data_IF_748837397552
#
_entry.id   IF_748837397552
#
_cell.length_a   1.000
_cell.length_b   1.000
_cell.length_c   1.000
_cell.angle_alpha   90.00
_cell.angle_beta   90.00
_cell.angle_gamma   90.00
#
_symmetry.space_group_name_H-M   'P 1'
#
loop_
_entity.id
_entity.type
_entity.pdbx_description
1 polymer ?
#
# COMPACT_ATOMS: atom_id res chain seq x y z
N UNK A 1 10.41 7.15 -6.21
CA UNK A 1 10.46 7.88 -6.95
C UNK A 1 11.98 8.52 -7.48
N UNK A 2 12.80 8.58 -6.74
CA UNK A 2 14.25 8.70 -6.69
C UNK A 2 14.71 7.65 -8.31
N UNK A 3 14.85 6.67 -7.68
CA UNK A 3 14.98 5.19 -9.07
C UNK A 3 14.07 5.54 -10.42
N UNK A 4 12.98 6.15 -10.24
CA UNK A 4 12.03 6.02 -11.72
C UNK A 4 12.61 7.46 -12.37
N UNK A 5 13.25 8.76 -11.56
CA UNK A 5 14.21 9.09 -12.30
C UNK A 5 15.04 9.13 -12.77
N UNK A 6 15.90 8.37 -12.34
CA UNK A 6 17.34 8.08 -12.81
C UNK A 6 16.70 6.97 -14.05
N UNK A 7 15.56 6.40 -14.30
CA UNK A 7 15.77 5.11 -14.83
C UNK A 7 14.80 5.86 -16.08
N UNK A 8 14.07 6.64 -15.85
CA UNK A 8 13.35 7.75 -16.97
C UNK A 8 13.73 7.35 -18.42
N UNK A 9 14.86 7.67 -18.77
CA UNK A 9 15.12 7.92 -19.90
C UNK A 9 14.91 6.00 -21.00
N UNK A 10 15.17 5.01 -19.92
CA UNK A 10 14.88 4.00 -20.53
C UNK A 10 13.55 3.37 -20.26
N UNK A 11 12.66 3.85 -19.08
CA UNK A 11 11.19 3.28 -19.01
C UNK A 11 11.02 4.52 -20.21
N UNK A 12 10.76 3.89 -21.43
CA UNK A 12 10.17 4.94 -22.51
C UNK A 12 9.05 6.00 -22.12
N UNK A 13 9.60 7.17 -22.76
CA UNK A 13 9.37 8.57 -22.22
C UNK A 13 8.00 9.18 -22.25
N UNK A 14 7.03 7.91 -23.44
CA UNK A 14 5.53 8.01 -23.19
C UNK A 14 4.55 7.50 -22.31
N UNK A 15 4.96 6.88 -21.34
CA UNK A 15 4.17 6.10 -20.25
C UNK A 15 4.30 7.29 -18.98
N UNK A 16 3.48 8.07 -18.77
CA UNK A 16 2.90 8.61 -17.89
C UNK A 16 3.05 7.86 -16.34
N UNK A 17 3.70 8.16 -15.42
CA UNK A 17 3.19 7.62 -14.02
C UNK A 17 2.80 8.25 -12.96
N UNK A 18 2.19 8.04 -12.33
CA UNK A 18 1.18 8.67 -11.21
C UNK A 18 1.79 8.01 -9.53
N UNK A 19 2.03 8.54 -8.44
CA UNK A 19 2.46 8.33 -7.61
C UNK A 19 1.30 8.68 -6.52
N UNK A 20 0.56 7.86 -5.60
CA UNK A 20 -0.26 8.07 -4.92
C UNK A 20 0.29 7.50 -3.29
N UNK A 21 0.52 8.32 -2.17
CA UNK A 21 0.92 7.50 -0.93
C UNK A 21 -0.45 8.38 0.06
N UNK A 22 -0.81 7.25 0.34
CA UNK A 22 -1.93 7.58 1.83
C UNK A 22 -1.73 6.97 3.39
N UNK A 23 -1.66 8.26 4.17
CA UNK A 23 -1.27 7.66 5.20
C UNK A 23 -2.09 8.51 6.28
N UNK A 24 -2.13 8.25 7.56
CA UNK A 24 -2.97 8.51 8.55
C UNK A 24 -1.91 9.71 9.34
N UNK A 25 -0.69 9.51 9.48
CA UNK A 25 0.57 10.89 9.82
C UNK A 25 0.36 10.85 11.02
N UNK A 26 -0.86 9.75 11.78
CA UNK A 26 -1.43 9.90 13.24
C UNK A 26 -1.06 8.36 13.83
N UNK A 27 -0.32 7.54 13.82
CA UNK A 27 -0.22 6.25 13.99
C UNK A 27 -1.16 5.56 12.98
N UNK A 28 -1.50 4.52 14.03
CA UNK A 28 -2.59 3.49 13.89
C UNK A 28 -4.05 4.11 14.58
N UNK A 29 -4.27 5.08 15.01
CA UNK A 29 -5.63 5.42 15.94
C UNK A 29 -6.56 4.36 16.48
N UNK A 30 -7.26 4.21 16.66
CA UNK A 30 -8.21 2.85 17.49
C UNK A 30 -7.79 1.36 16.67
N UNK A 31 -7.26 0.94 17.49
CA UNK A 31 -6.11 -0.54 17.45
C UNK A 31 -7.50 -1.62 18.22
N UNK A 32 -8.24 -2.07 17.08
CA UNK A 32 -8.70 -3.33 17.48
C UNK A 32 -8.18 -4.70 18.03
N UNK A 33 -9.26 -5.58 18.58
CA UNK A 33 -9.16 -6.69 19.21
C UNK A 33 -7.97 -7.12 18.22
N UNK A 34 -8.84 -7.64 16.45
CA UNK A 34 -7.30 -8.91 15.92
C UNK A 34 -6.61 -7.79 15.29
N UNK A 35 -5.85 -6.78 15.58
CA UNK A 35 -4.82 -6.06 15.33
C UNK A 35 -4.26 -5.67 16.57
N UNK A 36 -4.67 -6.68 17.58
CA UNK A 36 -3.33 -6.04 18.88
C UNK A 36 -1.96 -7.04 18.42
N UNK A 37 -0.84 -5.96 18.67
CA UNK A 37 0.15 -6.78 18.46
C UNK A 37 0.96 -5.66 19.78
N UNK A 38 2.22 -6.48 20.02
CA UNK A 38 2.89 -5.78 21.09
C UNK A 38 3.81 -4.38 20.54
N UNK A 39 4.09 -4.47 19.06
CA UNK A 39 4.93 -3.37 18.75
C UNK A 39 4.43 -2.36 17.94
N UNK A 40 2.49 -2.67 17.55
CA UNK A 40 1.71 -1.75 16.64
C UNK A 40 0.87 -1.48 17.83
N UNK A 41 1.09 0.00 18.11
CA UNK A 41 0.57 0.60 19.25
C UNK A 41 -0.10 2.15 18.81
N UNK A 42 -0.76 2.50 19.29
CA UNK A 42 -1.62 3.89 18.95
C UNK A 42 -0.53 4.74 18.94
N UNK A 43 0.08 5.80 18.51
CA UNK A 43 1.34 6.95 18.92
C UNK A 43 2.15 6.36 18.33
N UNK A 44 2.95 4.91 18.28
CA UNK A 44 3.90 4.84 17.59
C UNK A 44 3.61 5.06 15.81
N UNK A 45 4.83 5.04 15.28
CA UNK A 45 4.75 5.82 14.08
C UNK A 45 4.25 7.15 13.67
N UNK A 46 4.03 8.10 14.73
CA UNK A 46 3.69 9.30 14.02
C UNK A 46 4.48 10.41 13.62
N UNK A 47 4.34 10.69 12.34
CA UNK A 47 5.13 11.71 11.38
C UNK A 47 4.44 12.65 10.98
N UNK A 48 4.99 13.86 10.94
CA UNK A 48 4.86 15.29 10.74
C UNK A 48 4.68 15.33 8.87
N UNK A 49 3.50 15.20 8.64
CA UNK A 49 2.67 15.66 7.31
C UNK A 49 3.03 17.06 7.13
N UNK A 50 3.56 17.45 6.73
CA UNK A 50 3.91 18.76 6.27
C UNK A 50 5.87 18.80 5.84
N UNK A 51 6.07 17.92 6.82
CA UNK A 51 8.28 18.25 6.58
C UNK A 51 8.13 16.87 5.39
N UNK A 52 7.17 15.67 5.56
CA UNK A 52 6.96 15.01 4.80
C UNK A 52 6.55 15.32 2.89
N UNK A 53 5.56 15.93 2.65
CA UNK A 53 5.09 16.98 1.93
C UNK A 53 6.00 17.34 0.86
N UNK A 54 6.25 18.61 2.19
CA UNK A 54 7.48 18.83 1.25
C UNK A 54 8.86 18.49 0.98
N UNK A 55 9.08 17.47 1.74
CA UNK A 55 10.32 16.55 1.13
C UNK A 55 9.72 16.22 -0.76
N UNK A 56 8.88 15.14 -0.18
CA UNK A 56 8.16 14.57 -1.59
C UNK A 56 8.20 15.85 -3.34
N UNK A 57 7.58 17.08 -2.22
CA UNK A 57 7.08 18.10 -3.63
C UNK A 57 8.79 18.38 -3.73
N UNK A 58 9.48 18.43 -3.06
CA UNK A 58 11.08 18.85 -3.21
C UNK A 58 11.35 17.38 -4.23
N UNK A 59 11.47 16.27 -4.45
CA UNK A 59 11.43 15.08 -5.17
C UNK A 59 11.50 14.50 -5.87
N UNK A 60 9.92 15.26 -6.51
CA UNK A 60 8.88 15.05 -6.98
C UNK A 60 9.01 15.29 -8.28
N UNK A 61 9.80 16.72 -8.56
CA UNK A 61 9.64 17.84 -9.78
C UNK A 61 9.68 17.41 -10.88
N UNK A 62 9.28 17.08 -11.54
CA UNK A 62 8.39 16.46 -12.95
C UNK A 62 8.06 14.81 -12.94
N UNK A 63 7.63 14.63 -11.71
CA UNK A 63 6.78 13.13 -11.62
C UNK A 63 5.17 13.71 -10.55
N UNK A 64 3.99 13.29 -11.33
CA UNK A 64 2.95 13.51 -10.56
C UNK A 64 2.76 12.75 -9.46
N UNK A 65 3.10 13.23 -8.32
CA UNK A 65 3.00 12.48 -6.74
C UNK A 65 1.94 13.19 -6.31
N UNK A 66 1.06 12.73 -5.06
CA UNK A 66 0.04 13.23 -4.58
C UNK A 66 0.38 12.38 -2.92
N UNK A 67 0.16 13.23 -1.90
CA UNK A 67 -0.10 12.46 -0.49
C UNK A 67 -1.10 12.69 0.21
N UNK A 68 -2.09 11.89 0.42
CA UNK A 68 -3.25 12.30 1.02
C UNK A 68 -3.04 11.10 2.14
N UNK A 69 -3.52 12.26 3.42
CA UNK A 69 -3.39 12.55 5.04
C UNK A 69 -4.96 12.04 5.28
N UNK A 70 -4.74 11.04 6.06
CA UNK A 70 -6.13 10.84 7.11
C UNK A 70 -6.25 9.19 7.20
N UNK A 71 -6.88 8.10 7.98
CA UNK A 71 -6.97 7.42 8.30
C UNK A 71 -7.62 6.10 7.29
N UNK A 72 -7.27 5.44 6.60
CA UNK A 72 -7.69 4.48 5.45
C UNK A 72 -8.76 4.18 5.29
N UNK A 73 -9.61 3.84 6.34
CA UNK A 73 -11.50 3.87 6.60
C UNK A 73 -12.01 5.27 6.18
N UNK A 74 -11.37 6.39 6.13
CA UNK A 74 -12.01 7.61 5.64
C UNK A 74 -11.73 7.79 4.00
N UNK A 75 -10.04 7.82 3.90
CA UNK A 75 -9.53 7.90 2.99
C UNK A 75 -9.67 6.87 1.49
N UNK A 76 -9.84 5.89 1.96
CA UNK A 76 -9.84 4.54 0.96
C UNK A 76 -11.43 3.86 1.10
N UNK A 77 -12.19 5.01 1.95
CA UNK A 77 -13.78 4.72 1.63
C UNK A 77 -14.76 5.21 0.00
N UNK A 78 -13.97 5.64 -0.44
CA UNK A 78 -14.45 6.44 -1.92
C UNK A 78 -13.68 5.65 -2.46
N UNK A 79 -14.01 5.77 -3.99
CA UNK A 79 -13.41 4.83 -5.30
C UNK A 79 -12.31 5.71 -5.58
N UNK A 80 -11.33 4.90 -6.34
CA UNK A 80 -10.37 5.35 -6.80
C UNK A 80 -10.03 6.49 -7.59
N UNK A 81 -11.11 6.31 -8.57
CA UNK A 81 -11.37 7.18 -9.48
C UNK A 81 -11.35 8.31 -9.15
N UNK A 82 -11.78 8.85 -7.56
CA UNK A 82 -11.96 10.57 -7.29
C UNK A 82 -10.61 10.82 -6.55
N UNK A 83 -9.67 10.06 -6.67
CA UNK A 83 -7.98 10.52 -6.71
C UNK A 83 -7.58 10.56 -8.76
N UNK A 84 -8.42 10.30 -9.29
CA UNK A 84 -7.79 9.83 -10.76
C UNK A 84 -6.87 8.92 -10.28
N UNK A 85 -6.99 7.85 -9.87
CA UNK A 85 -6.36 6.21 -10.17
C UNK A 85 -7.61 5.75 -10.83
N UNK A 86 -6.81 5.13 -12.14
CA UNK A 86 -7.55 4.07 -13.06
C UNK A 86 -7.06 2.91 -13.11
N UNK A 87 -5.52 2.55 -12.90
CA UNK A 87 -5.15 1.57 -13.27
C UNK A 87 -3.88 1.36 -12.21
N UNK A 88 -3.20 0.29 -11.48
CA UNK A 88 -2.11 0.50 -10.50
C UNK A 88 -1.31 -0.30 -11.17
N UNK A 89 0.47 -0.13 -11.01
CA UNK A 89 1.00 -0.87 -11.84
C UNK A 89 1.96 -1.63 -10.43
N UNK A 90 1.87 -1.05 -9.46
CA UNK A 90 2.22 -1.89 -8.50
C UNK A 90 1.87 -0.84 -7.05
N UNK A 91 1.14 -1.70 -5.95
CA UNK A 91 0.26 -1.23 -4.45
C UNK A 91 1.80 -1.97 -3.82
N UNK A 92 1.92 -0.97 -3.01
CA UNK A 92 2.93 -1.41 -1.58
C UNK A 92 2.20 -1.16 -0.68
N UNK A 93 2.01 -1.81 -0.19
CA UNK A 93 1.38 -1.89 1.49
C UNK A 93 1.63 -2.10 2.61
N UNK A 94 1.95 -1.15 3.27
CA UNK A 94 2.70 -0.82 4.20
C UNK A 94 2.11 -0.53 5.69
N UNK A 95 0.95 -1.95 5.79
CA UNK A 95 -0.15 -1.39 6.71
C UNK A 95 -0.20 -1.97 8.04
N UNK A 96 0.99 -3.05 8.13
CA UNK A 96 1.12 -3.97 9.22
C UNK A 96 -0.49 -4.00 9.95
N UNK A 97 -1.35 -3.94 10.00
CA UNK A 97 -2.41 -4.82 10.77
C UNK A 97 -3.90 -5.08 9.83
N UNK A 98 -4.72 -6.12 10.33
CA UNK A 98 -5.46 -6.36 9.41
C UNK A 98 -6.33 -5.68 9.23
N UNK A 99 -7.26 -4.67 10.03
CA UNK A 99 -8.24 -3.69 9.50
C UNK A 99 -7.40 -2.40 8.51
N UNK A 100 -6.72 -1.99 8.77
CA UNK A 100 -6.15 -1.04 7.87
C UNK A 100 -5.72 -2.09 6.49
N UNK A 101 -5.04 -2.84 6.27
CA UNK A 101 -4.56 -3.58 5.15
C UNK A 101 -6.16 -3.92 4.24
N UNK A 102 -7.59 -4.26 4.94
CA UNK A 102 -8.47 -4.44 4.37
C UNK A 102 -9.32 -3.36 3.52
N UNK A 103 -8.59 -2.17 4.15
CA UNK A 103 -9.39 -1.10 3.77
C UNK A 103 -8.49 -0.94 2.55
N UNK A 104 -7.62 -1.36 2.11
CA UNK A 104 -6.15 -0.97 1.20
C UNK A 104 -7.08 -2.08 0.18
N UNK A 105 -7.30 -3.26 0.13
CA UNK A 105 -7.52 -4.13 -0.77
C UNK A 105 -9.05 -3.82 -1.39
N UNK A 106 -9.98 -3.62 -0.08
CA UNK A 106 -10.88 -3.09 -0.83
C UNK A 106 -11.06 -1.74 -1.78
N UNK A 107 -10.10 -0.65 -1.62
CA UNK A 107 -10.23 0.12 -2.46
C UNK A 107 -9.13 -0.43 -3.48
N UNK A 108 -8.24 -1.04 -3.60
CA UNK A 108 -7.28 -1.35 -4.86
C UNK A 108 -8.25 -2.40 -6.03
N UNK A 109 -9.07 -2.92 -5.52
CA UNK A 109 -9.99 -3.95 -6.07
C UNK A 109 -10.13 -3.45 -7.43
N UNK A 110 -10.62 -2.27 -7.79
CA UNK A 110 -10.98 -1.65 -9.24
C UNK A 110 -9.77 -1.26 -10.30
N UNK A 111 -8.23 -1.30 -9.59
CA UNK A 111 -7.89 -0.38 -10.46
C UNK A 111 -6.63 -1.81 -10.53
N UNK A 112 -6.51 -3.04 -10.06
CA UNK A 112 -5.76 -3.87 -9.77
C UNK A 112 -5.83 -4.94 -11.10
N UNK A 113 -4.82 -5.34 -12.29
CA UNK A 113 -5.38 -6.05 -13.46
C UNK A 113 -3.94 -7.15 -13.14
N UNK A 114 -4.29 -7.83 -14.31
CA UNK A 114 -2.82 -9.19 -14.83
C UNK A 114 -1.74 -8.57 -15.16
N UNK A 115 -0.18 -8.60 -13.75
CA UNK A 115 0.68 -8.08 -14.17
C UNK A 115 0.70 -7.01 -13.04
N UNK A 116 -0.38 -6.61 -12.51
CA UNK A 116 -0.01 -5.59 -11.08
C UNK A 116 0.56 -6.42 -10.07
N UNK A 117 1.73 -5.76 -9.85
CA UNK A 117 2.50 -6.20 -8.56
C UNK A 117 1.96 -5.61 -7.43
N UNK A 118 1.64 -6.72 -6.13
CA UNK A 118 1.59 -6.19 -4.59
C UNK A 118 2.80 -6.59 -3.96
N UNK A 119 3.62 -5.05 -3.17
CA UNK A 119 4.52 -5.46 -2.49
C UNK A 119 3.58 -5.46 -1.17
N UNK A 120 4.38 -6.39 -0.26
CA UNK A 120 2.82 -6.48 0.94
C UNK A 120 4.49 -6.18 2.01
N UNK A 121 4.90 -5.27 2.61
CA UNK A 121 5.53 -5.36 4.15
C UNK A 121 4.81 -5.73 5.19
N UNK A 122 5.80 -5.79 6.38
CA UNK A 122 5.08 -7.05 7.48
C UNK A 122 4.33 -7.96 7.26
N UNK A 123 4.08 -8.44 6.48
CA UNK A 123 2.98 -10.01 5.67
C UNK A 123 3.08 -11.06 6.91
N UNK A 124 4.53 -11.10 7.46
CA UNK A 124 4.68 -12.30 8.42
C UNK A 124 4.66 -11.46 9.59
N UNK A 125 4.46 -10.35 10.36
CA UNK A 125 4.73 -9.83 11.52
C UNK A 125 3.74 -9.94 12.37
N UNK A 126 2.79 -11.00 12.05
CA UNK A 126 2.11 -12.18 13.67
C UNK A 126 2.39 -13.25 13.40
N UNK A 127 3.74 -13.46 13.41
CA UNK A 127 5.09 -14.90 13.77
C UNK A 127 4.14 -15.52 12.56
N UNK A 128 3.89 -15.38 11.71
CA UNK A 128 3.54 -16.30 10.42
C UNK A 128 2.08 -16.50 10.76
N UNK A 129 1.18 -15.92 11.47
CA UNK A 129 -0.23 -16.53 11.19
C UNK A 129 -1.06 -15.91 10.13
N UNK A 130 -2.37 -17.43 10.18
CA UNK A 130 -2.84 -17.08 9.13
C UNK A 130 -3.90 -16.15 9.11
N UNK A 131 -4.25 -16.14 10.42
CA UNK A 131 -5.80 -15.54 10.98
C UNK A 131 -5.17 -13.97 11.63
N UNK A 132 -4.32 -13.65 11.01
CA UNK A 132 -4.23 -11.84 11.47
C UNK A 132 -3.56 -11.28 10.44
N UNK A 133 -3.17 -10.15 10.74
CA UNK A 133 -2.64 -9.02 10.16
C UNK A 133 -2.60 -8.45 8.31
N UNK A 134 -1.78 -8.83 8.05
CA UNK A 134 -2.17 -8.24 6.47
C UNK A 134 -1.84 -9.40 5.58
N UNK A 135 -1.54 -10.56 6.03
CA UNK A 135 -1.57 -11.77 5.35
C UNK A 135 -3.19 -12.49 5.37
N UNK A 136 -3.48 -12.06 6.55
CA UNK A 136 -5.10 -12.72 6.36
C UNK A 136 -5.94 -11.80 5.62
N UNK A 137 -5.90 -10.28 5.35
CA UNK A 137 -6.60 -9.53 4.94
C UNK A 137 -6.59 -9.66 3.15
N UNK A 138 -5.42 -10.19 3.03
CA UNK A 138 -4.82 -10.48 1.52
C UNK A 138 -5.76 -11.68 0.95
N UNK A 139 -5.53 -12.52 1.74
CA UNK A 139 -6.22 -13.83 1.45
C UNK A 139 -7.37 -14.21 1.53
N UNK A 140 -7.67 -13.22 2.01
CA UNK A 140 -9.61 -12.66 2.41
C UNK A 140 -9.82 -12.08 0.91
N UNK A 141 -8.76 -10.92 0.46
CA UNK A 141 -9.34 -10.03 -1.36
C UNK A 141 -8.91 -11.45 -1.96
N UNK A 142 -7.77 -11.70 -2.60
CA UNK A 142 -7.94 -12.89 -3.38
C UNK A 142 -9.05 -14.08 -3.33
N UNK A 143 -9.07 -14.65 -2.46
CA UNK A 143 -10.81 -15.91 -2.26
C UNK A 143 -12.11 -14.67 -2.93
N UNK A 144 -12.09 -13.64 -1.97
CA UNK A 144 -13.48 -12.85 -2.45
C UNK A 144 -13.33 -12.37 -3.78
N UNK A 145 -12.73 -12.11 -4.67
CA UNK A 145 -12.45 -11.50 -5.72
C UNK A 145 -12.12 -13.04 -6.72
N UNK A 146 -11.94 -14.16 -6.84
CA UNK A 146 -11.17 -15.12 -7.62
C UNK A 146 -9.83 -14.52 -7.88
N UNK A 147 -8.90 -13.86 -7.72
CA UNK A 147 -7.85 -13.45 -7.98
C UNK A 147 -7.45 -14.82 -7.80
N UNK A 148 -6.11 -14.58 -9.01
CA UNK A 148 -5.13 -15.64 -8.74
C UNK A 148 -3.66 -14.36 -8.53
N UNK A 149 -2.61 -14.94 -7.76
CA UNK A 149 -1.08 -14.64 -7.94
C UNK A 149 -0.40 -15.39 -7.84
N UNK A 150 0.73 -15.20 -8.26
CA UNK A 150 2.55 -16.10 -8.22
C UNK A 150 3.27 -15.15 -7.25
N UNK A 151 3.88 -15.52 -6.28
CA UNK A 151 4.90 -15.07 -5.89
C UNK A 151 5.86 -14.96 -6.45
N UNK A 152 6.74 -13.78 -5.98
CA UNK A 152 8.19 -13.60 -6.68
C UNK A 152 9.02 -13.30 -6.03
N UNK A 153 9.00 -13.32 -4.69
CA UNK A 153 10.02 -13.50 -3.72
C UNK A 153 9.56 -12.60 -2.26
N UNK A 154 10.66 -13.12 -1.27
CA UNK A 154 10.64 -12.26 0.16
C UNK A 154 11.42 -11.72 0.21
N UNK A 155 11.25 -10.29 1.26
CA UNK A 155 11.96 -9.39 1.49
C UNK A 155 12.25 -9.16 3.03
N UNK A 156 13.32 -8.56 3.41
CA UNK A 156 13.23 -7.87 5.00
C UNK A 156 13.44 -8.91 6.02
N UNK A 157 12.69 -8.95 7.16
CA UNK A 157 12.34 -9.77 8.08
C UNK A 157 10.70 -10.29 7.57
N UNK A 158 9.87 -9.54 7.18
CA UNK A 158 8.73 -10.16 7.29
C UNK A 158 7.69 -9.82 5.74
N UNK A 159 8.25 -8.76 4.35
CA UNK A 159 7.69 -9.09 3.30
C UNK A 159 7.44 -10.15 2.22
N UNK A 160 7.31 -9.32 1.39
CA UNK A 160 6.59 -10.32 0.48
C UNK A 160 5.86 -9.95 -0.92
N UNK A 161 6.34 -10.51 -2.23
CA UNK A 161 6.18 -9.66 -3.56
C UNK A 161 5.27 -10.72 -4.25
N UNK A 162 4.09 -10.05 -4.65
CA UNK A 162 2.51 -11.33 -5.69
C UNK A 162 3.12 -10.22 -6.80
N UNK A 163 2.69 -10.87 -8.05
CA UNK A 163 2.17 -10.29 -9.02
C UNK A 163 0.89 -10.91 -9.45
N UNK A 164 -0.39 -10.49 -9.91
CA UNK A 164 -1.46 -10.79 -10.68
C UNK A 164 -1.16 -11.66 -11.93
N UNK A 165 -1.86 -13.32 -11.45
CA UNK A 165 -1.58 -13.98 -12.45
C UNK A 165 -3.08 -14.41 -13.38
N UNK A 166 -4.02 -13.56 -12.45
CA UNK A 166 -5.66 -13.54 -13.13
C UNK A 166 -7.05 -12.83 -12.52
#
# INVERSE_FOLDING_TARGET
>A
INSFKKNKKILSSRIERSFYGFDSFEGFGNIKEIDNHPFYRDLNFVTDFKKIEKRINKSSKNINSKVIKGFFNKTLSVTPSKYGIKKAAIIFSDADVYSASKDIFNFINEITDIGTYFVLDDFFSFKGSLNKGSYKAFQEFLKKKGISVRKVFDYGMGGSVYVRSK
#
